data_IF_457055276638
#
_entry.id   IF_457055276638
#
_cell.length_a   1.000
_cell.length_b   1.000
_cell.length_c   1.000
_cell.angle_alpha   90.00
_cell.angle_beta   90.00
_cell.angle_gamma   90.00
#
_symmetry.space_group_name_H-M   'P 1'
#
loop_
_entity.id
_entity.type
_entity.pdbx_description
1 polymer ?
#
# COMPACT_ATOMS: atom_id res chain seq x y z
N UNK A 1 -23.19 11.29 10.79
CA UNK A 1 -21.79 11.74 9.88
C UNK A 1 -21.64 10.13 8.61
N UNK A 2 -21.35 10.70 7.78
CA UNK A 2 -20.84 9.23 6.86
C UNK A 2 -19.20 9.79 5.98
N UNK A 3 -18.84 8.77 6.11
CA UNK A 3 -17.68 9.34 5.70
C UNK A 3 -16.92 8.25 4.26
N UNK A 4 -15.92 8.57 3.61
CA UNK A 4 -15.72 7.58 2.75
C UNK A 4 -14.09 7.11 3.30
N UNK A 5 -13.95 6.30 3.43
CA UNK A 5 -12.11 5.83 3.73
C UNK A 5 -11.91 5.36 2.30
N UNK A 6 -10.56 6.00 1.65
CA UNK A 6 -9.35 5.40 0.96
C UNK A 6 -7.85 5.70 1.65
N UNK A 7 -7.23 4.77 1.09
CA UNK A 7 -5.84 4.94 1.18
C UNK A 7 -4.69 4.47 -0.10
N UNK A 8 -3.53 4.56 -0.06
CA UNK A 8 -2.43 3.64 -0.67
C UNK A 8 -2.70 3.80 -2.15
N UNK A 9 -2.64 5.23 -2.57
CA UNK A 9 -3.29 6.03 -3.74
C UNK A 9 -1.79 5.72 -4.79
N UNK A 10 -0.82 5.64 -4.01
CA UNK A 10 0.32 5.66 -4.53
C UNK A 10 0.39 6.00 -6.09
N UNK A 11 -0.25 7.30 -6.13
CA UNK A 11 0.21 8.32 -7.40
C UNK A 11 1.57 8.49 -8.26
N UNK A 12 1.34 8.03 -9.45
CA UNK A 12 2.42 7.95 -10.14
C UNK A 12 3.56 6.82 -10.18
N UNK A 13 3.07 5.66 -9.50
CA UNK A 13 2.93 4.44 -9.49
C UNK A 13 3.17 3.60 -11.55
N UNK A 14 4.27 2.95 -11.30
CA UNK A 14 4.83 2.38 -12.47
C UNK A 14 4.76 1.10 -11.72
N UNK A 15 4.07 -0.11 -13.28
CA UNK A 15 4.05 -1.71 -12.62
C UNK A 15 4.57 -1.83 -13.97
N UNK A 16 5.61 -3.07 -13.78
CA UNK A 16 6.44 -3.25 -14.92
C UNK A 16 6.40 -2.78 -15.72
N UNK A 17 7.08 -1.67 -15.45
CA UNK A 17 7.25 0.13 -17.03
C UNK A 17 6.25 0.60 -17.03
N UNK A 18 4.97 -0.11 -17.25
CA UNK A 18 3.53 0.53 -17.28
C UNK A 18 3.57 1.69 -16.51
N UNK A 19 3.22 3.16 -16.82
CA UNK A 19 2.61 4.03 -16.24
C UNK A 19 1.18 3.57 -15.85
N UNK A 20 0.62 4.13 -14.48
CA UNK A 20 -0.97 4.10 -14.19
C UNK A 20 -1.42 5.57 -14.08
N UNK A 21 -0.47 5.78 -14.13
CA UNK A 21 -1.09 7.71 -14.24
C UNK A 21 -2.45 7.98 -14.40
N UNK A 22 -2.78 7.58 -16.36
CA UNK A 22 -4.43 7.78 -16.61
C UNK A 22 -5.40 6.91 -15.76
N UNK A 23 -4.64 5.66 -15.73
CA UNK A 23 -5.50 4.49 -14.94
C UNK A 23 -6.26 5.10 -13.34
N UNK A 24 -5.25 6.04 -13.02
CA UNK A 24 -5.09 6.33 -11.23
C UNK A 24 -6.24 7.73 -11.68
N UNK A 25 -5.69 8.63 -12.76
CA UNK A 25 -6.62 9.93 -13.44
C UNK A 25 -8.15 9.44 -13.32
N UNK A 26 -8.38 7.93 -14.06
CA UNK A 26 -9.90 7.43 -14.26
C UNK A 26 -10.41 6.94 -12.76
N UNK A 27 -10.07 6.25 -12.09
CA UNK A 27 -10.15 5.89 -10.66
C UNK A 27 -10.73 7.26 -9.61
N UNK A 28 -9.76 8.26 -9.83
CA UNK A 28 -9.93 9.40 -8.67
C UNK A 28 -11.01 10.17 -9.11
N UNK A 29 -11.20 10.45 -10.52
CA UNK A 29 -12.45 10.79 -10.82
C UNK A 29 -13.93 10.07 -10.76
N UNK A 30 -13.54 8.44 -11.02
CA UNK A 30 -14.95 7.99 -10.61
C UNK A 30 -15.20 7.61 -8.72
N UNK A 31 -14.13 8.11 -8.00
CA UNK A 31 -14.21 8.06 -6.39
C UNK A 31 -15.45 9.45 -6.14
N UNK A 32 -14.73 10.59 -6.65
CA UNK A 32 -15.27 11.76 -6.40
C UNK A 32 -17.18 11.61 -6.85
N UNK A 33 -16.99 10.76 -8.27
CA UNK A 33 -19.01 10.58 -8.15
C UNK A 33 -19.25 9.86 -7.35
N UNK A 34 -18.78 8.57 -6.85
CA UNK A 34 -18.98 7.78 -5.88
C UNK A 34 -19.11 8.44 -4.22
N UNK A 35 -18.40 9.70 -4.01
CA UNK A 35 -18.86 10.34 -2.77
C UNK A 35 -19.49 11.15 -3.11
N UNK A 36 -20.03 11.93 -4.05
CA UNK A 36 -21.14 12.87 -4.50
C UNK A 36 -22.72 12.47 -4.70
N UNK A 37 -22.66 11.18 -5.12
CA UNK A 37 -23.81 9.83 -5.13
C UNK A 37 -23.69 9.10 -3.82
N UNK A 38 -23.07 8.98 -2.71
CA UNK A 38 -23.17 8.39 -1.43
C UNK A 38 -23.32 9.30 -0.18
N UNK A 39 -23.25 10.60 -0.87
CA UNK A 39 -23.44 12.00 -0.26
C UNK A 39 -22.42 12.25 1.71
N UNK A 40 -21.23 11.94 0.92
CA UNK A 40 -20.17 11.79 2.56
C UNK A 40 -20.35 13.31 2.76
N UNK A 41 -19.96 13.05 4.04
CA UNK A 41 -19.63 14.36 5.18
C UNK A 41 -17.95 14.79 4.82
N UNK A 42 -17.46 13.57 4.71
CA UNK A 42 -15.86 13.83 4.09
C UNK A 42 -15.48 12.50 3.72
N UNK A 43 -13.79 12.65 3.27
CA UNK A 43 -13.05 11.98 2.94
C UNK A 43 -12.04 11.62 3.84
N UNK A 44 -11.58 10.48 4.17
CA UNK A 44 -10.36 9.84 4.90
C UNK A 44 -9.62 9.10 3.90
N UNK A 45 -8.35 9.97 4.33
CA UNK A 45 -7.67 9.54 3.28
C UNK A 45 -6.27 8.69 4.05
N UNK A 46 -5.77 7.56 4.08
CA UNK A 46 -5.24 7.09 4.87
C UNK A 46 -3.46 6.63 4.61
N UNK A 47 -3.35 7.49 3.84
CA UNK A 47 -1.85 7.61 3.74
C UNK A 47 -1.18 7.46 2.14
N UNK A 48 -0.08 6.99 2.21
CA UNK A 48 0.37 6.64 0.48
C UNK A 48 -0.31 7.30 -0.79
N UNK A 49 -0.46 8.25 -0.28
CA UNK A 49 -0.89 9.33 -1.87
C UNK A 49 0.21 9.28 -2.88
N UNK A 50 1.60 9.16 -2.64
CA UNK A 50 2.57 8.89 -3.71
C UNK A 50 3.22 8.07 -3.37
N UNK A 51 3.49 7.01 -4.73
CA UNK A 51 4.24 5.99 -5.25
C UNK A 51 5.65 6.22 -4.24
N UNK A 52 6.17 7.47 -4.02
CA UNK A 52 7.79 7.79 -4.09
C UNK A 52 7.41 9.25 -3.12
N UNK A 53 8.26 9.59 -2.16
CA UNK A 53 8.83 10.47 -1.27
C UNK A 53 9.04 12.01 -1.98
N UNK A 54 9.58 11.59 -3.22
CA UNK A 54 9.49 12.60 -4.49
C UNK A 54 9.30 12.38 -5.23
N UNK A 55 7.69 12.68 -5.81
CA UNK A 55 6.60 12.28 -6.99
C UNK A 55 7.13 13.07 -7.93
N UNK A 56 6.74 12.41 -9.07
CA UNK A 56 7.57 12.99 -10.39
C UNK A 56 5.93 14.59 -10.57
N UNK A 57 6.73 15.52 -11.60
CA UNK A 57 5.54 16.63 -11.66
C UNK A 57 4.27 16.27 -11.96
N UNK A 58 3.91 15.31 -12.97
CA UNK A 58 2.32 14.51 -13.38
C UNK A 58 1.76 14.27 -12.48
N UNK A 59 2.36 13.48 -11.18
CA UNK A 59 1.74 12.65 -10.18
C UNK A 59 1.73 13.65 -9.00
N UNK A 60 2.09 15.01 -8.97
CA UNK A 60 1.80 15.81 -8.10
C UNK A 60 0.57 16.59 -8.81
N UNK A 61 0.67 17.05 -10.10
CA UNK A 61 -0.88 17.42 -10.79
C UNK A 61 -1.87 16.57 -10.90
N UNK A 62 -1.81 15.16 -10.89
CA UNK A 62 -3.14 14.80 -11.17
C UNK A 62 -3.59 14.61 -9.23
N UNK A 63 -2.59 14.57 -8.04
CA UNK A 63 -3.13 14.69 -6.90
C UNK A 63 -3.48 16.28 -6.58
N UNK A 64 -2.99 17.10 -7.62
CA UNK A 64 -3.66 18.45 -7.03
C UNK A 64 -5.55 18.91 -7.92
N UNK A 65 -5.33 18.17 -8.94
CA UNK A 65 -6.84 18.03 -9.74
C UNK A 65 -7.57 17.09 -9.06
N UNK A 66 -7.47 16.10 -8.07
CA UNK A 66 -8.49 15.56 -7.37
C UNK A 66 -8.80 15.92 -5.84
N UNK A 67 -7.75 16.69 -5.32
CA UNK A 67 -7.66 17.33 -4.07
C UNK A 67 -8.97 19.03 -4.31
N UNK A 68 -8.59 19.62 -5.63
CA UNK A 68 -8.88 20.47 -6.11
C UNK A 68 -10.68 19.90 -6.60
N UNK A 69 -10.66 18.81 -7.22
CA UNK A 69 -12.16 18.15 -7.79
C UNK A 69 -12.94 18.44 -6.47
N UNK A 70 -12.32 17.89 -5.13
CA UNK A 70 -13.21 17.21 -3.18
C UNK A 70 -13.30 18.96 -2.85
N UNK A 71 -12.68 19.58 -3.10
CA UNK A 71 -12.67 21.22 -2.38
C UNK A 71 -13.98 22.18 -3.45
N UNK A 72 -14.11 21.54 -4.77
CA UNK A 72 -15.00 22.08 -5.80
C UNK A 72 -16.88 21.30 -5.66
N UNK A 73 -16.26 20.53 -4.54
CA UNK A 73 -17.67 19.21 -4.63
C UNK A 73 -17.95 19.85 -3.07
N UNK A 74 -17.58 20.53 -2.24
CA UNK A 74 -17.80 21.16 -0.81
C UNK A 74 -17.27 19.52 -0.31
N UNK A 75 -16.63 18.56 -0.53
CA UNK A 75 -16.34 17.84 0.49
C UNK A 75 -15.04 17.67 1.26
N UNK A 76 -15.24 18.09 3.02
CA UNK A 76 -14.16 18.01 3.14
C UNK A 76 -12.98 17.02 3.84
N UNK A 77 -11.34 16.83 3.63
CA UNK A 77 -10.78 15.90 3.29
C UNK A 77 -9.79 15.93 4.68
N UNK A 78 -9.89 14.80 5.26
CA UNK A 78 -8.49 14.35 6.28
C UNK A 78 -7.58 13.43 5.67
N UNK A 79 -6.49 13.77 5.75
CA UNK A 79 -5.61 12.80 5.12
C UNK A 79 -3.77 13.26 6.03
N UNK A 80 -3.42 12.06 5.97
CA UNK A 80 -2.40 11.33 6.74
C UNK A 80 -1.19 11.26 6.09
N UNK A 81 -0.24 11.06 6.09
CA UNK A 81 1.24 10.75 5.31
C UNK A 81 1.35 9.03 5.94
N UNK A 82 1.44 8.18 4.34
CA UNK A 82 2.20 6.71 4.50
C UNK A 82 3.42 6.51 4.43
N UNK A 83 3.85 5.77 4.59
CA UNK A 83 5.74 5.34 4.60
C UNK A 83 5.87 5.52 3.01
N UNK A 84 5.56 5.87 1.73
CA UNK A 84 5.52 6.18 1.07
C UNK A 84 5.80 7.60 0.61
N UNK A 85 5.41 8.79 0.97
CA UNK A 85 5.21 9.90 1.59
C UNK A 85 6.41 10.57 1.93
N UNK A 86 6.43 11.59 1.77
CA UNK A 86 7.08 12.44 2.56
C UNK A 86 6.18 13.13 3.64
N UNK A 87 6.64 13.50 4.84
CA UNK A 87 5.39 14.40 5.61
C UNK A 87 5.42 15.79 5.35
N UNK A 88 6.91 16.37 5.14
CA UNK A 88 7.15 17.29 5.04
C UNK A 88 6.65 18.18 3.77
N UNK A 89 6.73 17.36 2.68
CA UNK A 89 6.14 18.03 1.77
C UNK A 89 4.84 17.54 1.60
N UNK A 90 4.00 16.52 1.57
CA UNK A 90 2.67 16.43 1.51
C UNK A 90 2.29 17.31 2.75
N UNK A 91 2.53 17.82 3.83
CA UNK A 91 1.94 18.98 4.76
C UNK A 91 2.36 20.29 4.09
N UNK A 92 3.04 20.52 2.57
CA UNK A 92 3.32 21.91 2.98
C UNK A 92 1.90 22.86 2.39
N UNK A 93 1.75 23.79 3.01
CA UNK A 93 0.64 24.83 3.22
C UNK A 93 -0.32 23.79 3.43
N UNK A 94 -0.67 23.10 4.08
CA UNK A 94 -1.73 22.43 5.24
C UNK A 94 -2.11 23.41 6.19
N UNK A 95 -1.81 24.55 6.82
CA UNK A 95 -2.64 25.35 7.04
C UNK A 95 -3.37 26.28 6.62
N UNK A 96 -3.46 26.72 5.02
CA UNK A 96 -3.75 27.04 3.82
C UNK A 96 -4.65 26.37 3.60
N UNK A 97 -4.30 25.52 3.82
CA UNK A 97 -5.74 24.16 2.78
C UNK A 97 -7.05 23.81 3.98
N UNK A 98 -7.08 23.91 5.38
CA UNK A 98 -7.52 24.01 6.43
C UNK A 98 -8.94 25.23 6.24
N UNK A 99 -9.08 26.15 5.29
CA UNK A 99 -9.72 27.33 4.85
C UNK A 99 -10.57 26.74 4.13
N UNK A 100 -10.09 25.36 3.16
CA UNK A 100 -10.88 24.96 1.92
C UNK A 100 -11.30 23.43 2.65
N UNK A 101 -11.38 23.25 4.23
CA UNK A 101 -11.59 21.65 4.63
C UNK A 101 -10.98 20.98 3.82
N UNK A 102 -9.55 21.82 4.14
CA UNK A 102 -8.47 20.05 3.69
C UNK A 102 -7.86 19.87 5.21
N UNK A 103 -7.67 18.90 5.50
CA UNK A 103 -7.00 18.69 7.04
C UNK A 103 -5.65 17.95 6.73
N UNK A 104 -4.48 18.22 7.00
CA UNK A 104 -3.75 17.28 6.60
C UNK A 104 -2.93 17.34 7.75
N UNK A 105 -2.04 15.99 8.20
CA UNK A 105 -1.38 15.68 9.23
C UNK A 105 0.45 16.28 8.95
N UNK A 106 0.82 17.06 9.91
CA UNK A 106 1.46 17.19 9.97
C UNK A 106 2.76 16.13 10.40
N UNK A 107 4.54 16.13 10.53
CA UNK A 107 5.17 15.45 10.79
C UNK A 107 4.84 15.53 12.38
N UNK A 108 5.20 14.11 12.73
CA UNK A 108 4.73 13.69 14.37
C UNK A 108 5.95 14.46 14.89
N UNK A 109 5.16 15.42 16.13
CA UNK A 109 6.19 16.49 16.50
C UNK A 109 6.27 16.25 18.58
N UNK A 110 4.97 15.34 18.55
CA UNK A 110 4.57 14.67 19.95
C UNK A 110 3.00 14.83 19.99
N UNK A 111 2.49 15.76 19.22
CA UNK A 111 0.92 15.60 19.35
C UNK A 111 0.61 15.15 18.15
N UNK A 112 -0.67 14.77 17.98
CA UNK A 112 -1.32 14.21 16.95
C UNK A 112 -2.84 15.48 16.65
N UNK A 113 -3.07 15.77 15.49
CA UNK A 113 -4.07 16.63 14.72
C UNK A 113 -5.43 16.02 15.03
N UNK A 114 -6.03 16.37 16.05
CA UNK A 114 -7.36 16.48 16.49
C UNK A 114 -8.27 17.19 15.39
N UNK A 115 -9.05 16.97 14.79
CA UNK A 115 -10.49 17.75 14.35
C UNK A 115 -11.46 17.09 14.90
N UNK A 116 -12.57 18.22 15.63
CA UNK A 116 -14.01 17.89 16.24
C UNK A 116 -15.00 18.23 15.31
N UNK A 117 -15.62 17.68 15.30
CA UNK A 117 -16.59 18.11 14.15
C UNK A 117 -18.08 17.18 14.86
N UNK A 118 -19.02 17.82 14.58
CA UNK A 118 -20.75 17.77 15.34
C UNK A 118 -21.89 17.52 14.26
N UNK A 119 -22.29 16.76 14.70
CA UNK A 119 -23.98 16.61 13.99
C UNK A 119 -24.80 16.12 14.74
N UNK A 120 -26.02 15.74 14.23
CA UNK A 120 -27.17 15.44 15.20
C UNK A 120 -27.21 14.15 16.11
N UNK A 121 -26.34 13.56 16.25
CA UNK A 121 -25.96 11.90 17.45
C UNK A 121 -24.55 13.06 18.62
N UNK A 122 -24.15 13.90 18.11
CA UNK A 122 -23.02 14.71 19.11
C UNK A 122 -21.55 14.78 18.31
N UNK A 123 -20.44 15.20 19.27
CA UNK A 123 -19.61 15.55 18.74
C UNK A 123 -18.88 14.05 18.63
N UNK A 124 -17.78 14.58 17.05
CA UNK A 124 -16.69 13.47 16.34
C UNK A 124 -15.51 13.72 16.69
N UNK A 125 -14.66 13.21 17.16
CA UNK A 125 -13.22 13.51 17.04
C UNK A 125 -12.92 12.48 16.26
N UNK A 126 -12.45 13.02 14.74
CA UNK A 126 -11.17 12.68 14.38
C UNK A 126 -9.60 12.99 14.14
N UNK A 127 -9.49 11.73 14.42
CA UNK A 127 -7.40 11.84 14.83
C UNK A 127 -6.50 11.77 13.41
N UNK A 128 -5.93 12.02 13.38
CA UNK A 128 -4.84 11.89 11.92
C UNK A 128 -3.41 11.70 12.38
N UNK A 129 -3.17 10.40 12.55
CA UNK A 129 -1.53 9.86 13.09
C UNK A 129 -0.89 9.32 11.64
N UNK A 130 -0.03 10.18 11.21
CA UNK A 130 0.66 9.72 10.15
C UNK A 130 1.57 8.63 10.18
N UNK A 131 2.13 8.07 9.72
CA UNK A 131 3.56 6.42 10.02
C UNK A 131 4.37 7.32 10.25
N UNK A 132 4.38 6.02 11.78
CA UNK A 132 5.44 6.25 12.78
C UNK A 132 6.27 5.49 12.52
N UNK A 133 7.44 5.63 12.48
CA UNK A 133 8.54 4.93 12.97
C UNK A 133 9.27 5.26 14.66
N UNK A 134 9.39 4.19 15.31
CA UNK A 134 9.74 4.25 16.37
C UNK A 134 11.09 5.19 17.12
N UNK A 135 11.91 5.84 15.66
CA UNK A 135 12.75 6.48 16.14
C UNK A 135 12.08 8.24 16.04
N UNK A 136 11.52 8.56 15.14
CA UNK A 136 11.01 9.61 15.17
C UNK A 136 9.82 9.59 16.16
N UNK A 137 9.23 9.17 16.97
CA UNK A 137 8.18 8.26 18.11
C UNK A 137 9.16 8.99 19.17
N UNK A 138 10.94 8.29 19.86
CA UNK A 138 11.73 8.64 20.84
C UNK A 138 11.71 10.07 20.52
N UNK A 139 12.38 10.60 19.58
CA UNK A 139 12.73 11.95 18.84
C UNK A 139 11.63 12.74 19.81
N UNK A 140 10.27 12.89 19.17
CA UNK A 140 9.80 13.86 19.40
C UNK A 140 9.12 13.72 20.46
N UNK A 141 8.91 12.34 21.64
CA UNK A 141 8.55 12.25 22.99
C UNK A 141 9.77 12.28 23.72
N UNK A 142 10.80 12.56 23.62
CA UNK A 142 12.43 12.21 23.79
C UNK A 142 12.29 11.37 25.43
N UNK A 143 12.00 10.44 24.61
CA UNK A 143 11.51 8.92 25.08
C UNK A 143 12.71 7.89 24.58
N UNK A 144 13.77 7.39 25.33
CA UNK A 144 14.75 5.95 24.75
C UNK A 144 13.98 4.50 24.94
N UNK A 145 12.54 4.19 25.84
CA UNK A 145 12.09 3.46 25.79
C UNK A 145 11.29 2.39 24.58
N UNK A 146 11.34 3.64 23.50
CA UNK A 146 10.10 3.03 22.31
C UNK A 146 11.22 2.31 21.19
N UNK A 147 10.91 1.01 21.18
CA UNK A 147 12.08 0.05 20.30
C UNK A 147 11.05 -0.61 19.13
N UNK A 148 9.88 -0.78 19.25
CA UNK A 148 9.00 -1.22 18.33
C UNK A 148 8.07 -0.09 17.58
N UNK A 149 7.31 -0.60 16.60
CA UNK A 149 6.06 0.18 16.32
C UNK A 149 4.95 0.37 16.88
N UNK A 150 4.82 -0.63 17.47
CA UNK A 150 3.50 -0.92 18.49
C UNK A 150 3.74 0.19 19.76
N UNK A 151 5.04 -0.16 20.41
CA UNK A 151 5.11 0.85 21.32
C UNK A 151 5.23 2.19 20.79
N UNK A 152 5.47 3.05 20.09
CA UNK A 152 5.39 4.50 19.44
C UNK A 152 4.28 4.56 19.09
N UNK A 153 3.11 3.57 18.30
CA UNK A 153 1.83 4.25 18.33
C UNK A 153 0.95 3.71 19.35
N UNK A 154 0.99 3.15 20.31
CA UNK A 154 0.89 2.97 21.59
C UNK A 154 1.38 4.61 22.27
N UNK A 155 2.64 4.98 22.35
CA UNK A 155 3.30 6.47 22.92
C UNK A 155 2.59 7.42 22.34
N UNK A 156 1.92 7.39 21.06
CA UNK A 156 1.39 8.64 20.65
C UNK A 156 -0.21 8.61 20.66
N UNK A 157 -0.82 7.77 20.82
CA UNK A 157 -2.21 7.49 21.21
C UNK A 157 -2.23 7.68 22.95
N UNK A 158 -1.57 7.41 23.47
CA UNK A 158 -1.36 7.98 24.91
C UNK A 158 -1.38 9.53 25.40
N UNK A 159 -0.43 9.82 24.15
CA UNK A 159 0.35 11.37 24.60
C UNK A 159 -1.63 12.28 24.35
N UNK A 160 -2.65 11.55 23.68
CA UNK A 160 -4.03 12.09 23.48
C UNK A 160 -4.85 11.48 23.94
N UNK A 161 -5.41 13.14 24.80
CA UNK A 161 -6.35 12.72 26.07
C UNK A 161 -7.35 12.21 25.01
N UNK A 162 -8.12 10.74 25.10
CA UNK A 162 -9.16 10.30 24.28
C UNK A 162 -10.04 10.29 25.18
N UNK A 163 -11.62 10.73 25.13
CA UNK A 163 -12.69 10.86 25.35
C UNK A 163 -13.18 9.52 25.21
N UNK A 164 -13.34 8.70 25.39
CA UNK A 164 -13.61 7.24 25.03
C UNK A 164 -15.37 7.16 25.33
N UNK A 165 -15.83 8.35 25.56
CA UNK A 165 -17.38 9.08 26.39
C UNK A 165 -18.37 9.17 24.82
N UNK A 166 -17.10 9.75 24.08
CA UNK A 166 -17.45 10.54 22.81
C UNK A 166 -17.25 9.39 21.35
N UNK A 167 -17.54 9.64 20.00
CA UNK A 167 -17.60 9.08 18.87
C UNK A 167 -16.01 9.72 18.31
N UNK A 168 -15.07 8.78 18.24
CA UNK A 168 -13.56 8.61 18.22
C UNK A 168 -13.79 8.18 16.89
N UNK A 169 -13.02 8.72 15.89
CA UNK A 169 -12.20 8.23 14.52
C UNK A 169 -10.69 8.17 14.16
N UNK A 170 -10.44 7.66 13.98
CA UNK A 170 -8.91 7.40 13.68
C UNK A 170 -8.69 6.99 12.36
N UNK A 171 -7.58 8.28 11.82
CA UNK A 171 -7.23 7.50 10.69
C UNK A 171 -5.23 7.32 10.52
N UNK A 172 -4.71 6.23 10.51
CA UNK A 172 -3.49 5.59 10.65
C UNK A 172 -3.32 4.61 9.48
N UNK A 173 -1.76 4.68 9.88
CA UNK A 173 -1.12 4.22 8.33
C UNK A 173 0.07 3.11 9.20
N UNK A 174 -0.63 1.78 9.35
CA UNK A 174 0.41 0.90 10.05
C UNK A 174 0.06 -0.85 9.50
N UNK A 175 0.80 -1.41 9.94
CA UNK A 175 0.52 -3.05 9.65
C UNK A 175 0.39 -3.28 10.92
N UNK A 176 -1.16 -3.68 10.86
CA UNK A 176 -1.60 -4.87 12.24
C UNK A 176 -1.81 -6.20 11.60
N UNK A 177 -1.07 -6.56 12.99
CA UNK A 177 -0.80 -8.39 13.04
C UNK A 177 -2.03 -9.03 12.34
N UNK A 178 -1.42 -9.70 11.12
CA UNK A 178 -2.58 -10.75 10.91
C UNK A 178 -3.02 -10.12 9.53
N UNK A 179 -2.50 -9.32 9.30
CA UNK A 179 -2.98 -8.49 7.90
C UNK A 179 -2.67 -9.52 6.52
N UNK A 180 -3.23 -9.88 5.66
CA UNK A 180 -2.87 -10.36 4.44
C UNK A 180 -2.33 -9.33 3.12
N UNK A 181 -1.06 -9.65 2.99
CA UNK A 181 -0.22 -8.97 2.18
C UNK A 181 -0.31 -9.20 0.80
N UNK A 182 0.23 -8.43 -0.16
CA UNK A 182 0.41 -8.27 -1.35
C UNK A 182 1.80 -8.18 -1.75
N UNK A 183 1.84 -8.59 -3.07
CA UNK A 183 3.59 -8.47 -4.22
C UNK A 183 3.89 -6.76 -3.99
N UNK A 184 2.79 -6.04 -3.96
CA UNK A 184 3.50 -4.92 -4.56
C UNK A 184 3.45 -3.86 -2.99
N UNK A 185 3.42 -4.30 -1.72
CA UNK A 185 3.75 -3.61 -0.18
C UNK A 185 5.33 -4.22 -0.16
N UNK A 186 5.90 -3.07 0.66
CA UNK A 186 7.14 -3.25 1.15
C UNK A 186 7.42 -4.44 2.36
N UNK A 187 8.26 -5.22 2.50
CA UNK A 187 8.27 -6.20 3.61
C UNK A 187 9.74 -5.60 3.99
N UNK A 188 9.00 -5.64 5.29
CA UNK A 188 10.27 -5.19 6.42
C UNK A 188 11.01 -6.60 6.95
N UNK A 189 12.26 -7.33 6.80
CA UNK A 189 12.55 -8.36 7.42
C UNK A 189 12.93 -8.19 8.77
N UNK A 190 11.88 -9.82 9.58
CA UNK A 190 11.82 -9.54 11.29
C UNK A 190 10.56 -9.22 11.61
N UNK A 191 9.93 -8.87 11.07
CA UNK A 191 8.09 -8.78 11.80
C UNK A 191 8.17 -7.48 12.78
N UNK A 192 9.19 -6.72 12.70
CA UNK A 192 9.21 -5.60 13.37
C UNK A 192 8.01 -4.02 13.95
N UNK A 193 8.03 -4.33 12.69
CA UNK A 193 6.35 -3.19 11.79
C UNK A 193 5.33 -3.73 12.41
N UNK A 194 5.14 -4.89 13.07
CA UNK A 194 3.27 -5.34 13.56
C UNK A 194 3.21 -4.51 14.91
N UNK A 195 1.89 -3.59 14.64
CA UNK A 195 1.20 -3.19 15.56
C UNK A 195 -0.30 -4.31 16.04
N UNK A 196 -0.65 -4.27 17.33
CA UNK A 196 -1.32 -5.14 17.30
C UNK A 196 -3.10 -4.00 17.63
N UNK A 197 -4.12 -5.41 17.36
CA UNK A 197 -5.47 -4.78 16.92
C UNK A 197 -5.59 -3.98 17.97
N UNK A 198 -5.01 -4.39 19.39
CA UNK A 198 -5.68 -3.92 20.93
C UNK A 198 -5.23 -2.59 20.76
N UNK A 199 -4.47 -1.92 19.93
CA UNK A 199 -3.83 -0.88 20.11
C UNK A 199 -4.99 0.51 20.09
N UNK A 200 -5.82 -0.04 19.03
CA UNK A 200 -6.80 0.70 18.30
C UNK A 200 -8.51 0.83 19.02
N UNK A 201 -8.44 -0.26 20.16
CA UNK A 201 -9.69 -0.11 20.64
C UNK A 201 -10.61 0.69 21.03
N UNK A 202 -10.28 2.02 21.64
CA UNK A 202 -10.65 3.30 22.27
C UNK A 202 -11.39 3.94 21.01
N UNK A 203 -11.21 3.58 19.63
CA UNK A 203 -11.84 4.43 18.36
C UNK A 203 -13.12 3.50 17.89
N UNK A 204 -14.43 4.20 17.87
CA UNK A 204 -15.36 3.53 17.41
C UNK A 204 -14.70 3.00 15.53
N UNK A 205 -14.02 3.93 15.11
CA UNK A 205 -13.99 3.57 13.68
C UNK A 205 -12.08 3.66 13.67
N UNK A 206 -11.24 2.86 12.84
CA UNK A 206 -10.13 3.10 12.35
C UNK A 206 -9.64 3.01 10.90
N UNK A 207 -9.62 3.96 10.27
CA UNK A 207 -9.51 4.20 8.67
C UNK A 207 -8.17 3.31 8.51
N UNK A 208 -7.67 2.07 8.65
CA UNK A 208 -6.44 2.13 8.27
C UNK A 208 -5.76 2.07 6.54
N UNK A 209 -4.40 2.21 6.37
CA UNK A 209 -3.90 2.06 5.33
C UNK A 209 -2.60 1.42 5.11
N UNK A 210 -1.55 1.32 4.29
CA UNK A 210 -0.56 0.52 4.04
C UNK A 210 -0.83 -1.20 3.25
N UNK A 211 -2.05 -1.78 3.77
CA UNK A 211 -2.16 -2.70 2.92
C UNK A 211 -2.98 -2.90 1.52
N UNK A 212 -2.96 -3.53 0.85
CA UNK A 212 -3.35 -2.83 -0.86
C UNK A 212 -4.63 -4.02 -0.98
N UNK A 213 -4.77 -5.11 0.18
CA UNK A 213 -6.26 -5.61 0.10
C UNK A 213 -6.88 -4.96 1.09
N UNK A 214 -8.39 -4.87 0.81
CA UNK A 214 -9.50 -4.60 1.41
C UNK A 214 -9.88 -5.86 2.45
N UNK A 215 -9.68 -5.59 3.78
CA UNK A 215 -10.03 -6.52 4.64
C UNK A 215 -10.23 -5.34 6.35
N UNK A 216 -10.70 -6.51 6.70
CA UNK A 216 -10.93 -5.83 8.40
C UNK A 216 -9.45 -6.75 9.19
N UNK A 217 -9.58 -6.20 10.44
CA UNK A 217 -8.47 -6.27 11.24
C UNK A 217 -9.78 -6.80 12.81
N UNK A 218 -9.88 -8.06 13.12
CA UNK A 218 -10.45 -8.61 13.84
C UNK A 218 -12.20 -7.99 14.04
N UNK A 219 -12.56 -6.55 13.80
CA UNK A 219 -13.76 -6.05 13.86
C UNK A 219 -13.86 -5.23 12.65
N UNK A 220 -15.36 -5.18 12.52
CA UNK A 220 -15.17 -4.37 10.90
C UNK A 220 -15.29 -2.83 10.69
N UNK A 221 -15.34 -2.33 12.02
CA UNK A 221 -14.62 -0.91 12.48
C UNK A 221 -12.97 -0.76 12.58
N UNK A 222 -12.44 -1.63 12.30
CA UNK A 222 -10.95 -1.81 12.26
C UNK A 222 -10.77 -1.99 10.86
N UNK A 223 -10.43 -1.62 9.91
CA UNK A 223 -9.80 -2.19 8.33
C UNK A 223 -9.08 -1.36 7.35
N UNK A 224 -8.77 -1.76 6.65
CA UNK A 224 -7.79 -1.76 5.57
C UNK A 224 -9.12 -1.23 4.71
N UNK A 225 -8.82 0.31 3.65
CA UNK A 225 -9.48 0.54 2.22
C UNK A 225 -9.44 -0.36 1.26
N UNK A 226 -7.64 -0.81 1.41
CA UNK A 226 -6.85 -1.18 0.23
C UNK A 226 -6.77 0.27 -1.34
N UNK A 227 -5.96 -0.75 -1.99
CA UNK A 227 -5.41 0.25 -3.27
C UNK A 227 -6.91 0.80 -3.69
N UNK A 228 -6.61 1.44 -4.48
CA UNK A 228 -8.02 1.84 -5.76
C UNK A 228 -7.77 1.29 -6.88
N UNK A 229 -6.43 0.41 -7.12
CA UNK A 229 -6.19 -0.57 -8.71
C UNK A 229 -5.35 -1.27 -7.90
N UNK A 230 -5.10 -2.30 -8.80
CA UNK A 230 -4.00 -3.70 -8.77
C UNK A 230 -3.33 -3.34 -9.23
N UNK A 231 -1.89 -3.06 -7.92
CA UNK A 231 -0.63 -2.46 -8.50
C UNK A 231 0.47 -4.08 -8.37
N UNK A 232 0.12 -5.44 -8.23
CA UNK A 232 0.92 -6.08 -8.72
C UNK A 232 -0.69 -7.80 -9.12
N UNK A 233 0.42 -8.62 -9.92
CA UNK A 233 -0.23 -9.78 -9.99
C UNK A 233 -0.96 -10.56 -9.00
N UNK A 234 -0.11 -10.04 -7.86
CA UNK A 234 -0.68 -10.99 -6.66
C UNK A 234 -2.08 -10.62 -5.77
N UNK A 235 -2.77 -9.00 -6.85
CA UNK A 235 -3.48 -8.45 -6.49
C UNK A 235 -4.67 -8.73 -7.65
N UNK A 236 -4.76 -9.64 -8.50
CA UNK A 236 -5.65 -9.69 -9.80
C UNK A 236 -6.89 -10.34 -9.40
N UNK A 237 -7.04 -10.61 -8.04
CA UNK A 237 -8.37 -11.45 -7.87
C UNK A 237 -8.91 -10.48 -6.75
N UNK A 238 -8.35 -9.37 -6.33
CA UNK A 238 -8.69 -8.45 -5.11
C UNK A 238 -10.20 -7.61 -6.16
N UNK A 239 -11.16 -7.50 -5.33
CA UNK A 239 -12.16 -6.43 -5.80
C UNK A 239 -11.65 -5.21 -5.11
N UNK A 240 -11.38 -4.08 -5.84
CA UNK A 240 -10.72 -2.92 -5.26
C UNK A 240 -12.75 -2.04 -4.47
N UNK A 241 -12.48 -1.36 -4.02
CA UNK A 241 -13.72 -0.88 -3.49
C UNK A 241 -13.41 0.81 -2.78
N UNK A 242 -14.00 1.94 -2.55
CA UNK A 242 -14.80 2.81 -1.32
C UNK A 242 -15.38 2.27 -0.16
N UNK A 243 -14.78 2.28 0.98
CA UNK A 243 -15.03 1.90 2.42
C UNK A 243 -16.11 3.17 2.46
N UNK A 244 -17.57 2.88 3.21
CA UNK A 244 -18.40 3.97 3.15
C UNK A 244 -18.74 3.47 4.52
N UNK A 245 -18.50 4.71 5.56
CA UNK A 245 -18.40 4.47 6.67
C UNK A 245 -19.42 5.16 7.63
N UNK A 246 -20.41 4.69 8.04
CA UNK A 246 -21.37 5.68 9.04
C UNK A 246 -21.44 5.76 10.27
N UNK A 247 -21.11 6.95 10.50
CA UNK A 247 -20.93 7.22 12.42
C UNK A 247 -22.26 7.24 12.88
N UNK A 248 -23.38 6.37 13.65
CA UNK A 248 -24.84 7.24 14.23
C UNK A 248 -24.05 7.47 15.53
N UNK A 249 -24.77 7.01 16.72
CA UNK A 249 -24.63 7.64 17.96
C UNK A 249 -23.33 6.52 18.55
N UNK A 250 -23.00 6.76 19.75
CA UNK A 250 -22.16 6.18 19.99
C UNK A 250 -22.05 4.39 20.20
N UNK A 251 -21.01 3.96 19.48
CA UNK A 251 -20.75 2.37 19.47
C UNK A 251 -21.47 1.72 18.14
N UNK A 252 -22.12 2.81 17.44
CA UNK A 252 -22.84 2.42 15.87
C UNK A 252 -22.40 2.98 15.02
N UNK A 253 -21.44 2.28 14.53
CA UNK A 253 -20.81 2.06 13.16
C UNK A 253 -21.72 1.06 12.31
N UNK A 254 -21.70 1.39 11.18
CA UNK A 254 -22.28 1.01 9.47
C UNK A 254 -21.35 1.05 8.66
N UNK A 255 -20.51 0.06 8.18
CA UNK A 255 -20.10 0.13 7.34
C UNK A 255 -19.94 -0.69 5.76
N UNK A 256 -20.08 -0.26 4.38
CA UNK A 256 -20.36 -0.97 3.15
C UNK A 256 -18.92 -0.90 2.46
N UNK A 257 -19.11 -0.96 0.95
CA UNK A 257 -17.92 -0.74 0.32
C UNK A 257 -18.88 -0.82 -1.46
N UNK A 258 -18.29 0.41 -2.29
CA UNK A 258 -18.59 0.69 -3.31
C UNK A 258 -17.49 0.64 -4.24
N UNK A 259 -18.05 -0.58 -5.29
CA UNK A 259 -17.08 -1.33 -5.93
C UNK A 259 -16.49 -0.31 -7.21
N UNK A 260 -14.90 -0.05 -6.89
CA UNK A 260 -14.13 0.64 -7.96
C UNK A 260 -14.04 -0.21 -9.40
N UNK A 261 -14.41 0.70 -10.79
CA UNK A 261 -14.11 -0.45 -11.51
C UNK A 261 -12.90 0.60 -13.03
N UNK A 262 -12.30 -0.63 -12.68
CA UNK A 262 -10.83 0.00 -13.45
C UNK A 262 -11.40 0.04 -14.96
N UNK A 263 -10.46 1.35 -15.44
CA UNK A 263 -10.56 1.20 -16.74
C UNK A 263 -9.80 0.01 -17.67
N UNK A 264 -8.55 -0.77 -17.04
CA UNK A 264 -8.18 -1.50 -17.65
C UNK A 264 -8.30 -2.31 -15.97
N UNK A 265 -8.17 -4.02 -16.58
CA UNK A 265 -8.01 -4.75 -14.83
C UNK A 265 -6.52 -5.10 -14.84
N UNK A 266 -6.47 -5.82 -14.13
CA UNK A 266 -5.21 -6.55 -14.40
C UNK A 266 -5.64 -7.98 -13.68
N UNK A 267 -4.86 -8.98 -14.71
CA UNK A 267 -5.65 -10.13 -14.78
C UNK A 267 -4.29 -11.14 -15.61
N UNK A 268 -4.46 -12.18 -15.05
CA UNK A 268 -3.54 -13.56 -15.10
C UNK A 268 -3.94 -14.40 -16.61
N UNK A 269 -3.64 -14.91 -17.47
CA UNK A 269 -3.90 -15.67 -18.18
C UNK A 269 -3.37 -17.17 -18.10
N UNK A 270 -3.84 -18.18 -18.53
CA UNK A 270 -2.83 -19.31 -18.47
C UNK A 270 -3.16 -20.25 -19.29
N UNK A 271 -2.40 -20.88 -20.36
CA UNK A 271 -3.04 -21.93 -21.34
C UNK A 271 -1.59 -21.98 -22.17
N UNK A 272 -2.12 -22.95 -23.67
CA UNK A 272 -1.03 -23.18 -24.78
C UNK A 272 -1.06 -21.32 -25.19
N UNK A 273 -0.19 -21.21 -26.00
CA UNK A 273 -0.01 -20.12 -26.70
C UNK A 273 -1.31 -19.97 -28.15
N UNK A 274 -1.85 -21.27 -28.71
CA UNK A 274 -3.03 -21.17 -29.16
C UNK A 274 -4.41 -20.93 -28.54
N UNK A 275 -4.09 -21.62 -27.25
CA UNK A 275 -5.06 -21.29 -26.41
C UNK A 275 -5.75 -19.61 -26.06
N UNK A 276 -4.53 -18.83 -25.09
CA UNK A 276 -4.29 -17.49 -25.11
C UNK A 276 -4.49 -16.45 -26.21
N UNK A 277 -4.61 -16.93 -27.80
CA UNK A 277 -4.84 -16.43 -29.18
C UNK A 277 -5.65 -16.45 -29.77
N UNK A 278 -6.65 -17.75 -29.00
CA UNK A 278 -7.71 -17.62 -29.67
C UNK A 278 -8.83 -16.42 -29.97
N UNK A 279 -9.69 -16.55 -30.71
CA UNK A 279 -10.27 -15.13 -30.63
C UNK A 279 -11.44 -15.42 -29.44
N UNK A 280 -11.81 -16.82 -29.38
CA UNK A 280 -13.17 -16.74 -28.10
C UNK A 280 -12.52 -16.35 -26.63
N UNK A 281 -11.57 -16.42 -26.51
CA UNK A 281 -10.72 -16.32 -25.10
C UNK A 281 -10.54 -14.49 -25.41
N UNK A 282 -10.90 -13.40 -25.80
CA UNK A 282 -10.79 -12.12 -25.66
C UNK A 282 -11.88 -11.41 -26.37
N UNK A 283 -12.10 -9.93 -25.41
CA UNK A 283 -13.07 -9.01 -26.78
C UNK A 283 -12.15 -7.86 -26.77
N UNK A 284 -12.67 -7.12 -27.88
CA UNK A 284 -12.58 -5.60 -27.80
C UNK A 284 -12.13 -4.73 -26.61
N UNK A 285 -12.39 -5.29 -25.16
CA UNK A 285 -12.45 -4.65 -23.75
C UNK A 285 -11.46 -5.05 -23.43
N UNK A 286 -11.69 -6.96 -23.04
CA UNK A 286 -10.80 -6.93 -21.85
C UNK A 286 -9.03 -7.02 -22.71
N UNK A 287 -8.77 -7.54 -24.22
CA UNK A 287 -7.80 -7.05 -24.69
C UNK A 287 -6.76 -6.35 -24.11
N UNK A 288 -7.38 -5.13 -23.82
CA UNK A 288 -6.43 -3.78 -23.33
C UNK A 288 -6.09 -4.01 -21.98
N UNK A 289 -6.26 -5.13 -21.17
CA UNK A 289 -6.19 -4.99 -19.87
C UNK A 289 -4.61 -5.32 -19.80
N UNK A 290 -3.90 -4.99 -18.59
CA UNK A 290 -2.96 -5.61 -18.25
C UNK A 290 -2.31 -6.90 -17.47
N UNK A 291 -1.83 -7.42 -18.53
CA UNK A 291 -2.03 -8.81 -18.12
C UNK A 291 -0.43 -9.79 -18.03
N UNK A 292 -0.13 -10.48 -17.15
CA UNK A 292 0.38 -11.92 -17.07
C UNK A 292 -0.03 -13.17 -17.80
N UNK A 293 0.64 -13.53 -18.64
CA UNK A 293 0.21 -14.70 -19.76
C UNK A 293 1.71 -15.64 -19.18
N UNK A 294 1.11 -16.78 -18.54
CA UNK A 294 1.80 -17.82 -18.57
C UNK A 294 1.16 -19.19 -19.46
N UNK A 295 2.35 -19.23 -20.45
CA UNK A 295 2.26 -20.32 -21.28
C UNK A 295 3.10 -21.70 -20.70
N UNK A 296 1.61 -22.64 -21.35
CA UNK A 296 2.02 -24.07 -20.87
C UNK A 296 3.15 -24.64 -22.28
N UNK A 297 3.05 -23.96 -23.11
CA UNK A 297 3.51 -25.03 -24.29
C UNK A 297 4.78 -25.95 -23.66
N UNK A 298 5.16 -26.92 -24.44
CA UNK A 298 6.30 -27.95 -23.67
C UNK A 298 7.30 -27.12 -24.70
N UNK A 299 7.35 -26.95 -25.75
CA UNK A 299 8.34 -26.13 -26.50
C UNK A 299 8.24 -24.57 -26.34
N UNK A 300 9.37 -23.53 -26.19
CA UNK A 300 9.79 -22.21 -26.27
C UNK A 300 8.92 -21.61 -27.74
N UNK A 301 7.92 -20.84 -27.73
CA UNK A 301 6.97 -20.44 -28.77
C UNK A 301 8.55 -19.18 -29.66
N UNK A 302 8.84 -19.00 -30.42
CA UNK A 302 9.67 -17.96 -30.59
C UNK A 302 9.03 -17.09 -31.34
N UNK A 303 9.61 -15.58 -30.21
CA UNK A 303 9.06 -14.86 -30.32
C UNK A 303 7.92 -14.35 -29.29
N UNK A 304 7.47 -15.10 -29.08
CA UNK A 304 5.95 -15.32 -28.51
C UNK A 304 5.62 -13.81 -27.78
N UNK A 305 6.47 -13.28 -27.24
CA UNK A 305 6.00 -12.00 -26.18
C UNK A 305 6.03 -11.06 -27.53
N UNK A 306 6.39 -10.70 -28.86
CA UNK A 306 6.06 -9.78 -29.67
C UNK A 306 4.76 -10.30 -29.96
N UNK A 307 5.00 -11.46 -30.23
CA UNK A 307 3.51 -11.92 -30.87
C UNK A 307 2.04 -12.05 -30.24
N UNK A 308 2.34 -12.32 -28.71
CA UNK A 308 1.02 -11.88 -27.79
C UNK A 308 0.87 -10.24 -27.65
N UNK A 309 1.62 -9.57 -28.07
CA UNK A 309 1.49 -8.16 -27.66
C UNK A 309 0.80 -7.16 -29.19
N UNK A 310 0.40 -8.33 -30.29
CA UNK A 310 -0.16 -8.25 -31.46
C UNK A 310 -1.61 -8.12 -30.62
N UNK A 311 -1.79 -8.82 -30.25
CA UNK A 311 -3.94 -9.38 -29.28
C UNK A 311 -3.51 -7.98 -28.02
N UNK A 312 -2.50 -8.68 -27.51
CA UNK A 312 -2.82 -7.67 -25.65
C UNK A 312 -1.30 -6.75 -25.93
N UNK A 313 -1.94 -5.69 -25.95
CA UNK A 313 -0.74 -4.73 -26.25
C UNK A 313 -0.02 -4.40 -24.63
N UNK A 314 -1.41 -4.43 -23.77
CA UNK A 314 -0.45 -3.91 -22.13
C UNK A 314 -0.25 -5.37 -21.81
N UNK A 315 0.52 -6.62 -22.18
CA UNK A 315 1.21 -7.84 -21.47
C UNK A 315 2.41 -6.86 -21.13
N UNK A 316 1.87 -7.16 -19.59
CA UNK A 316 3.12 -6.73 -18.63
C UNK A 316 3.88 -7.82 -18.55
N UNK A 317 3.66 -9.12 -18.00
CA UNK A 317 4.48 -9.93 -18.06
C UNK A 317 4.15 -11.63 -18.67
N UNK A 318 5.36 -12.08 -19.16
CA UNK A 318 5.23 -13.25 -19.30
C UNK A 318 6.22 -14.51 -19.15
N UNK A 319 5.60 -15.53 -18.85
CA UNK A 319 6.14 -16.92 -18.07
C UNK A 319 5.94 -18.00 -19.09
N UNK A 320 6.32 -19.23 -18.51
CA UNK A 320 6.40 -20.32 -19.05
C UNK A 320 6.24 -21.71 -17.92
N UNK A 321 5.46 -22.40 -18.02
CA UNK A 321 5.19 -23.37 -16.64
C UNK A 321 5.14 -24.58 -17.33
N UNK A 322 6.31 -25.20 -18.21
CA UNK A 322 6.48 -26.32 -18.58
C UNK A 322 7.74 -27.02 -17.80
N UNK A 323 8.07 -28.36 -18.40
CA UNK A 323 8.49 -29.53 -17.65
C UNK A 323 9.84 -28.77 -17.24
N UNK A 324 10.59 -28.12 -18.24
CA UNK A 324 12.08 -27.00 -18.20
C UNK A 324 11.93 -26.18 -17.28
N UNK A 325 10.94 -25.83 -16.94
CA UNK A 325 11.07 -24.76 -15.65
C UNK A 325 10.42 -24.62 -14.68
N UNK A 326 9.63 -26.16 -14.54
CA UNK A 326 9.40 -26.92 -13.27
C UNK A 326 10.57 -27.53 -12.81
N UNK A 327 11.16 -28.46 -13.59
CA UNK A 327 12.77 -29.21 -13.28
C UNK A 327 13.98 -27.95 -12.66
N UNK A 328 13.94 -26.71 -13.29
CA UNK A 328 14.77 -25.81 -12.52
C UNK A 328 14.35 -25.19 -11.49
N UNK A 329 12.67 -25.16 -11.30
CA UNK A 329 12.40 -24.61 -9.55
C UNK A 329 12.41 -25.58 -8.86
N UNK A 330 12.64 -27.14 -9.14
CA UNK A 330 12.62 -28.48 -8.08
C UNK A 330 14.48 -28.07 -8.15
N UNK A 331 15.16 -27.97 -8.79
CA UNK A 331 16.59 -27.61 -8.28
C UNK A 331 17.08 -26.56 -7.36
N UNK A 332 16.70 -25.44 -7.95
CA UNK A 332 16.84 -23.98 -7.46
C UNK A 332 15.83 -24.35 -5.22
N UNK A 333 14.96 -25.22 -6.00
CA UNK A 333 14.41 -25.07 -4.48
C UNK A 333 14.93 -26.47 -3.61
N UNK A 334 15.87 -27.12 -4.15
CA UNK A 334 16.72 -28.27 -3.35
C UNK A 334 17.97 -27.10 -2.92
N UNK A 335 18.36 -26.78 -3.41
CA UNK A 335 19.54 -25.74 -3.39
C UNK A 335 19.04 -25.11 -1.90
N UNK A 336 17.92 -24.46 -2.07
CA UNK A 336 17.60 -23.32 -1.48
C UNK A 336 17.44 -24.12 0.12
N UNK A 337 17.41 -25.20 0.39
CA UNK A 337 17.47 -26.32 1.41
C UNK A 337 18.76 -26.79 2.22
N UNK A 338 19.52 -26.47 1.45
CA UNK A 338 21.32 -25.98 2.37
C UNK A 338 21.13 -24.74 2.49
N UNK A 339 21.41 -24.80 4.37
CA UNK A 339 21.47 -23.79 4.89
C UNK A 339 22.87 -22.96 4.44
N UNK A 340 22.89 -22.57 3.49
CA UNK A 340 24.23 -21.32 2.64
C UNK A 340 24.78 -20.33 4.25
N UNK A 341 25.49 -20.68 4.76
CA UNK A 341 26.31 -19.32 5.22
C UNK A 341 25.80 -18.01 4.80
N UNK A 342 26.30 -17.20 5.40
CA UNK A 342 26.29 -15.57 5.19
C UNK A 342 27.23 -15.20 3.88
N UNK A 343 28.32 -15.84 4.26
CA UNK A 343 29.98 -15.59 3.26
C UNK A 343 29.57 -16.81 1.89
N UNK A 344 29.15 -17.92 2.32
CA UNK A 344 28.96 -18.50 0.46
C UNK A 344 27.76 -17.81 -0.23
N UNK A 345 26.97 -17.19 0.51
CA UNK A 345 25.92 -16.60 -0.12
C UNK A 345 26.82 -15.21 -1.21
N UNK A 346 27.60 -14.38 -0.06
CA UNK A 346 28.59 -13.68 -0.63
C UNK A 346 29.40 -13.79 -1.57
N UNK A 347 30.26 -15.30 -1.41
CA UNK A 347 30.88 -15.77 -2.78
C UNK A 347 30.35 -16.01 -4.08
N UNK A 348 29.45 -16.30 -3.80
CA UNK A 348 28.83 -17.05 -5.04
C UNK A 348 27.98 -15.34 -5.80
N UNK A 349 27.60 -15.01 -4.66
CA UNK A 349 26.67 -13.44 -5.16
C UNK A 349 28.19 -12.60 -6.05
N UNK A 350 29.52 -12.43 -5.50
CA UNK A 350 30.81 -11.92 -6.22
C UNK A 350 30.64 -12.66 -7.32
N UNK A 351 30.93 -14.01 -7.55
CA UNK A 351 31.42 -14.71 -8.54
C UNK A 351 30.42 -14.59 -9.53
N UNK A 352 29.30 -14.32 -9.50
CA UNK A 352 28.09 -14.07 -10.49
C UNK A 352 28.34 -12.36 -11.20
N UNK A 353 29.20 -11.80 -10.37
CA UNK A 353 28.98 -10.21 -10.54
C UNK A 353 30.54 -9.89 -11.63
N UNK A 354 31.30 -10.46 -11.14
CA UNK A 354 32.91 -10.48 -11.42
C UNK A 354 33.20 -11.44 -12.30
N UNK A 355 32.53 -12.81 -12.72
CA UNK A 355 32.86 -14.20 -13.48
C UNK A 355 34.28 -14.49 -12.64
N UNK A 356 34.93 -13.94 -11.78
CA UNK A 356 36.22 -14.77 -11.01
C UNK A 356 35.54 -14.82 -9.27
N UNK A 357 35.93 -16.08 -8.72
CA UNK A 357 35.85 -16.14 -7.56
C UNK A 357 36.41 -15.14 -6.77
N UNK A 358 36.05 -15.21 -5.20
CA UNK A 358 36.58 -14.17 -4.73
C UNK A 358 37.95 -14.48 -3.97
N UNK A 359 39.36 -13.67 -4.03
CA UNK A 359 40.73 -14.00 -3.61
C UNK A 359 40.63 -14.23 -2.23
N UNK A 360 41.84 -15.24 -1.31
CA UNK A 360 41.63 -15.43 -0.63
C UNK A 360 41.57 -14.06 0.68
N UNK A 361 42.02 -13.32 0.53
CA UNK A 361 42.48 -11.60 1.19
C UNK A 361 40.58 -10.75 1.22
N UNK A 362 40.28 -11.37 0.11
CA UNK A 362 38.71 -10.57 -0.17
C UNK A 362 37.63 -11.72 0.96
N UNK A 363 38.03 -12.82 0.90
CA UNK A 363 37.03 -14.07 1.82
C UNK A 363 37.21 -13.55 2.94
N UNK A 364 38.13 -13.27 3.86
CA UNK A 364 39.00 -12.81 5.22
C UNK A 364 38.20 -11.60 5.74
N UNK A 365 38.35 -10.64 4.61
CA UNK A 365 37.84 -9.40 4.45
C UNK A 365 36.70 -9.41 5.30
N UNK A 366 35.47 -10.00 4.07
CA UNK A 366 34.03 -10.04 4.31
C UNK A 366 33.71 -11.50 5.21
N UNK A 367 34.51 -12.37 5.73
CA UNK A 367 34.11 -12.85 7.05
C UNK A 367 34.62 -11.74 8.12
N UNK A 368 35.02 -11.20 8.21
CA UNK A 368 35.26 -10.71 9.62
C UNK A 368 34.38 -9.24 9.70
N UNK A 369 34.08 -8.73 8.32
CA UNK A 369 32.92 -8.01 8.27
C UNK A 369 31.22 -8.49 9.16
N UNK A 370 31.11 -9.64 8.33
CA UNK A 370 29.65 -9.94 8.24
C UNK A 370 30.30 -10.68 10.43
N UNK A 371 31.44 -11.29 10.61
CA UNK A 371 31.61 -11.30 12.35
C UNK A 371 31.45 -9.69 12.64
N UNK A 372 31.92 -8.47 12.27
CA UNK A 372 31.97 -7.45 13.74
C UNK A 372 30.38 -7.19 13.42
N UNK A 373 29.39 -7.50 12.01
CA UNK A 373 28.11 -6.92 12.42
C UNK A 373 26.92 -7.99 13.09
N UNK A 374 27.59 -9.23 13.13
CA UNK A 374 27.01 -9.84 14.31
C UNK A 374 27.25 -9.06 16.08
N UNK A 375 28.34 -8.78 16.11
CA UNK A 375 28.73 -8.45 17.32
C UNK A 375 27.98 -6.93 17.53
N UNK A 376 28.10 -6.22 16.75
CA UNK A 376 27.20 -5.01 16.81
C UNK A 376 25.82 -4.83 16.90
N UNK A 377 24.90 -6.24 16.57
CA UNK A 377 23.58 -6.69 17.32
C UNK A 377 23.52 -7.30 18.11
N UNK A 378 24.39 -7.39 19.21
CA UNK A 378 24.16 -8.07 20.82
C UNK A 378 23.71 -6.81 21.76
#
# INVERSE_FOLDING_TARGET
MKFAHIGDLHIGKRVHDFSMLEDQRYILNQMIKIFEEQKVDGVLIAGDVYDKTVPSAEAVQLFDEFITGLAKAEIPVYMISGNHDSAERLSFGAKLFESSDIYISQVYDGEMKRIVLKDQYGPISVYLLPFLKPAAVRHALQRDDINTYEEGVMAALQECEIDTTQRNVLVAHQFVTGADRSDSEETWVGGLDNVSAEVFKDFDYVALGHIHRPQKMGRETLRYSGTPLKYSFSEADHKKSVTIVELLEKGNVRVSTVPLIPRRDMRKLRGTYMDVTAKDHYTAENKMDYLQITLTDEEDVPGALQKLRTVYPNLMRLEYDNKRTRENREVQAVEVQEQKSELQLFEEFYELLNNEPMKEEQTEFVEKLIQDLKEVRV
#
